data_IF_532682250053
#
_entry.id   IF_532682250053
#
_cell.length_a   1.000
_cell.length_b   1.000
_cell.length_c   1.000
_cell.angle_alpha   90.00
_cell.angle_beta   90.00
_cell.angle_gamma   90.00
#
_symmetry.space_group_name_H-M   'P 1'
#
loop_
_entity.id
_entity.type
_entity.pdbx_description
1 polymer ?
#
# COMPACT_ATOMS: atom_id res chain seq x y z
N UNK A 1 -15.22 13.40 -26.54
CA UNK A 1 -16.22 14.93 -26.31
C UNK A 1 -15.37 15.59 -25.39
N UNK A 2 -14.61 16.62 -25.39
CA UNK A 2 -13.91 17.23 -24.20
C UNK A 2 -15.18 17.31 -23.26
N UNK A 3 -14.58 16.61 -22.32
CA UNK A 3 -15.58 16.52 -20.52
C UNK A 3 -14.78 18.04 -20.26
N UNK A 4 -16.16 18.99 -19.35
CA UNK A 4 -15.84 20.19 -19.26
C UNK A 4 -15.17 20.28 -18.23
N UNK A 5 -13.77 20.97 -18.59
CA UNK A 5 -12.85 20.83 -16.99
C UNK A 5 -13.54 21.91 -16.11
N UNK A 6 -13.62 21.37 -14.78
CA UNK A 6 -14.04 22.45 -13.61
C UNK A 6 -13.12 23.55 -13.29
N UNK A 7 -13.70 24.81 -12.92
CA UNK A 7 -12.94 25.41 -12.90
C UNK A 7 -11.96 25.63 -11.05
N UNK A 8 -12.87 24.97 -10.40
CA UNK A 8 -12.10 24.60 -9.32
C UNK A 8 -12.25 23.31 -8.34
N UNK A 9 -10.93 22.85 -7.90
CA UNK A 9 -11.17 21.33 -6.94
C UNK A 9 -11.23 22.07 -6.14
N UNK A 10 -12.53 21.09 -5.40
CA UNK A 10 -12.17 20.86 -3.75
C UNK A 10 -11.03 19.65 -3.08
N UNK A 11 -10.16 20.05 -2.25
CA UNK A 11 -9.02 19.46 -1.71
C UNK A 11 -8.53 20.07 -0.15
N UNK A 12 -7.99 18.92 0.07
CA UNK A 12 -7.84 19.11 1.50
C UNK A 12 -5.67 19.66 1.30
N UNK A 13 -5.57 19.94 2.18
CA UNK A 13 -3.76 20.52 2.23
C UNK A 13 -3.70 19.95 3.66
N UNK A 14 -2.32 19.62 3.96
CA UNK A 14 -1.46 19.50 5.32
C UNK A 14 -0.75 20.95 5.63
N UNK A 15 -1.46 21.99 6.38
CA UNK A 15 -0.86 22.81 7.35
C UNK A 15 -0.30 22.98 8.40
N UNK A 16 0.88 22.06 9.01
CA UNK A 16 1.22 22.11 9.98
C UNK A 16 1.80 20.06 10.18
N UNK A 17 1.99 20.49 11.51
CA UNK A 17 2.09 18.91 12.20
C UNK A 17 1.58 18.24 13.29
N UNK A 18 0.78 18.78 13.43
CA UNK A 18 -0.51 19.13 14.75
C UNK A 18 -1.81 17.64 14.43
N UNK A 19 -1.12 16.81 13.56
CA UNK A 19 -1.91 14.91 12.74
C UNK A 19 -3.40 15.84 12.36
N UNK A 20 -4.60 15.71 12.78
CA UNK A 20 -5.53 15.70 12.20
C UNK A 20 -6.44 17.04 11.41
N UNK A 21 -5.85 17.82 12.70
CA UNK A 21 -5.88 19.67 12.51
C UNK A 21 -5.12 20.20 11.54
N UNK A 22 -4.07 19.76 11.50
CA UNK A 22 -3.45 20.21 10.26
C UNK A 22 -4.30 19.93 8.90
N UNK A 23 -5.08 19.13 8.62
CA UNK A 23 -6.08 19.01 7.36
C UNK A 23 -6.61 20.00 7.25
N UNK A 24 -6.15 21.12 6.37
CA UNK A 24 -7.33 22.49 5.95
C UNK A 24 -8.24 21.63 4.39
N UNK A 25 -9.68 22.20 4.78
CA UNK A 25 -10.18 21.58 3.38
C UNK A 25 -10.86 23.13 2.91
N UNK A 26 -10.52 22.85 1.56
CA UNK A 26 -11.01 24.78 0.79
C UNK A 26 -11.14 23.75 -1.02
N UNK A 27 -11.61 24.92 -1.35
CA UNK A 27 -12.01 24.57 -2.94
C UNK A 27 -10.24 25.92 -3.70
N UNK A 28 -9.76 25.36 -4.50
CA UNK A 28 -8.69 25.69 -5.59
C UNK A 28 -8.89 25.74 -6.43
N UNK A 29 -8.58 26.59 -7.50
CA UNK A 29 -8.29 26.87 -9.10
C UNK A 29 -7.54 25.61 -9.64
N UNK A 30 -8.47 25.01 -11.03
CA UNK A 30 -8.20 23.72 -10.85
C UNK A 30 -6.41 24.03 -11.86
N UNK A 31 -5.68 23.62 -11.53
CA UNK A 31 -4.20 24.16 -12.19
C UNK A 31 -4.21 23.96 -13.51
N UNK A 32 -3.40 24.82 -14.03
CA UNK A 32 -3.33 24.79 -15.72
C UNK A 32 -2.42 23.66 -16.41
N UNK A 33 -2.94 22.56 -17.15
CA UNK A 33 -1.45 21.48 -17.54
C UNK A 33 -0.09 21.64 -17.92
N UNK A 34 0.81 21.49 -17.59
CA UNK A 34 1.89 21.51 -18.09
C UNK A 34 2.34 20.37 -19.61
N UNK A 35 3.21 20.78 -20.29
CA UNK A 35 3.04 19.53 -21.42
C UNK A 35 2.80 18.52 -21.54
N UNK A 36 3.47 17.54 -20.24
CA UNK A 36 3.59 16.08 -20.10
C UNK A 36 2.53 15.65 -18.73
N UNK A 37 1.32 16.64 -18.76
CA UNK A 37 0.56 16.77 -17.13
C UNK A 37 -0.83 16.09 -18.01
N UNK A 38 -1.39 15.16 -17.31
CA UNK A 38 -3.04 14.77 -17.48
C UNK A 38 -3.65 15.18 -16.36
N UNK A 39 -4.96 16.16 -16.72
CA UNK A 39 -5.83 16.38 -15.59
C UNK A 39 -6.62 14.99 -15.57
N UNK A 40 -6.58 14.58 -13.82
CA UNK A 40 -7.28 13.54 -13.64
C UNK A 40 -8.12 13.96 -12.75
N UNK A 41 -9.82 13.71 -13.11
CA UNK A 41 -10.89 13.98 -12.20
C UNK A 41 -10.70 12.20 -11.15
N UNK A 42 -10.35 12.41 -9.74
CA UNK A 42 -10.17 11.83 -8.97
C UNK A 42 -11.73 11.30 -8.40
N UNK A 43 -11.78 10.18 -8.07
CA UNK A 43 -13.12 8.96 -8.19
C UNK A 43 -13.26 8.28 -6.76
N UNK A 44 -12.36 7.90 -6.71
CA UNK A 44 -11.48 6.94 -5.52
C UNK A 44 -10.62 7.49 -4.81
N UNK A 45 -10.18 7.16 -3.98
CA UNK A 45 -8.93 7.25 -3.04
C UNK A 45 -8.92 6.35 -1.91
N UNK A 46 -7.56 6.48 -1.36
CA UNK A 46 -7.58 5.06 -0.35
C UNK A 46 -6.57 5.87 0.73
N UNK A 47 -7.11 5.51 2.05
CA UNK A 47 -5.74 6.17 2.97
C UNK A 47 -4.83 5.05 3.62
N UNK A 48 -3.69 5.21 4.29
CA UNK A 48 -2.74 4.63 4.76
C UNK A 48 -2.21 5.28 5.56
N UNK A 49 -1.07 4.33 6.92
CA UNK A 49 -1.13 4.93 7.92
C UNK A 49 0.36 6.33 7.96
N UNK A 50 0.83 5.53 6.52
CA UNK A 50 1.87 7.16 6.26
C UNK A 50 1.02 8.61 6.23
N UNK A 51 -0.16 8.64 5.66
CA UNK A 51 -0.80 10.09 5.75
C UNK A 51 -0.80 10.34 6.85
N UNK A 52 -1.45 9.54 8.05
CA UNK A 52 -1.45 9.99 9.52
C UNK A 52 0.47 10.42 10.09
N UNK A 53 0.91 9.63 9.32
CA UNK A 53 2.54 10.09 9.86
C UNK A 53 2.90 11.98 9.35
N UNK A 54 2.72 11.88 7.95
CA UNK A 54 2.47 12.73 7.22
C UNK A 54 1.77 13.89 7.83
N UNK A 55 0.95 14.08 8.49
CA UNK A 55 0.24 15.02 9.36
C UNK A 55 0.81 14.85 10.46
N UNK A 56 1.35 14.56 10.93
CA UNK A 56 2.10 14.06 12.19
C UNK A 56 3.64 14.72 12.42
N UNK A 57 4.21 14.87 11.13
CA UNK A 57 5.51 15.09 11.29
C UNK A 57 6.68 14.17 11.29
N UNK A 58 6.20 12.75 11.28
CA UNK A 58 6.94 12.01 11.94
C UNK A 58 6.89 10.50 10.19
N UNK A 59 6.55 11.36 9.16
CA UNK A 59 7.47 10.47 7.71
C UNK A 59 8.60 10.63 7.86
N UNK A 60 9.58 9.51 7.32
CA UNK A 60 10.90 9.92 7.45
C UNK A 60 11.48 10.01 6.24
N UNK A 61 10.89 10.73 5.09
CA UNK A 61 11.04 11.01 3.86
C UNK A 61 10.27 12.45 3.84
N UNK A 62 10.73 13.63 2.97
CA UNK A 62 10.94 14.61 2.84
C UNK A 62 9.34 15.12 2.46
N UNK A 63 8.45 15.99 3.05
CA UNK A 63 6.78 16.51 2.83
C UNK A 63 7.44 17.84 2.60
N UNK A 64 6.65 18.17 1.49
CA UNK A 64 6.93 20.03 1.49
C UNK A 64 5.60 20.24 1.90
N UNK A 65 5.83 21.74 2.34
CA UNK A 65 4.76 22.31 3.07
C UNK A 65 3.46 22.65 1.93
N UNK A 66 2.07 22.15 3.02
CA UNK A 66 1.05 22.71 2.42
C UNK A 66 0.67 21.47 1.19
N UNK A 67 1.43 20.27 1.57
CA UNK A 67 0.97 18.77 0.10
C UNK A 67 -0.41 18.72 0.20
N UNK A 68 -1.23 18.59 -0.79
CA UNK A 68 -2.37 17.91 -0.82
C UNK A 68 -1.90 16.18 -0.26
N UNK A 69 -2.31 15.59 0.60
CA UNK A 69 -1.83 14.45 1.17
C UNK A 69 -2.95 13.13 0.22
N UNK A 70 -2.21 12.16 0.50
CA UNK A 70 -2.73 10.94 -0.33
C UNK A 70 -2.00 10.47 -1.38
N UNK A 71 -1.67 8.93 -1.81
CA UNK A 71 -0.67 8.91 -2.63
C UNK A 71 -1.41 7.71 -3.93
N UNK A 72 -2.84 7.34 -2.87
CA UNK A 72 -3.64 6.39 -3.51
C UNK A 72 -4.78 6.82 -4.55
N UNK A 73 -4.80 7.32 -5.35
CA UNK A 73 -6.33 7.35 -6.55
C UNK A 73 -6.68 6.70 -7.73
N UNK A 74 -7.27 6.67 -8.17
CA UNK A 74 -8.08 6.37 -9.04
C UNK A 74 -9.41 7.59 -10.04
N UNK A 75 -9.17 7.46 -10.98
CA UNK A 75 -10.03 8.36 -11.95
C UNK A 75 -10.25 8.53 -13.34
N UNK A 76 -10.46 9.42 -13.87
CA UNK A 76 -10.93 9.74 -15.11
C UNK A 76 -10.20 10.93 -15.61
N UNK A 77 -9.43 10.80 -16.65
CA UNK A 77 -9.34 11.74 -17.33
C UNK A 77 -9.85 12.48 -18.29
N UNK A 78 -9.64 13.54 -17.85
CA UNK A 78 -9.93 14.65 -18.29
C UNK A 78 -10.20 15.72 -19.36
N UNK A 79 -8.41 16.06 -19.15
CA UNK A 79 -7.87 16.48 -20.17
C UNK A 79 -6.15 16.38 -20.14
N UNK A 80 -5.85 16.55 -21.35
CA UNK A 80 -4.27 16.46 -21.38
C UNK A 80 -2.94 17.54 -21.84
N UNK A 81 -2.13 17.59 -21.56
CA UNK A 81 -0.72 18.37 -22.31
C UNK A 81 -0.46 17.75 -23.32
N UNK A 82 0.02 18.82 -24.71
CA UNK A 82 0.31 18.83 -25.86
C UNK A 82 1.20 17.39 -26.06
N UNK A 83 2.40 17.15 -24.97
CA UNK A 83 3.28 16.45 -25.34
C UNK A 83 2.73 14.62 -24.34
N UNK A 84 1.44 14.41 -23.90
CA UNK A 84 1.07 13.50 -23.71
C UNK A 84 0.73 12.49 -24.55
N UNK A 85 1.46 10.77 -24.64
CA UNK A 85 1.20 10.25 -25.16
C UNK A 85 0.90 8.63 -25.30
N UNK A 86 0.72 8.79 -23.39
CA UNK A 86 0.05 7.55 -22.95
C UNK A 86 -1.02 7.36 -21.96
N UNK A 87 -2.03 8.50 -22.41
CA UNK A 87 -3.47 8.82 -22.14
C UNK A 87 -4.40 9.66 -22.93
N UNK A 88 -5.46 9.31 -22.93
CA UNK A 88 -6.18 10.18 -23.74
C UNK A 88 -7.87 10.35 -22.59
N UNK A 89 -8.59 11.56 -23.19
CA UNK A 89 -9.67 12.07 -22.18
C UNK A 89 -10.72 10.85 -22.08
N UNK A 90 -11.21 10.48 -20.89
CA UNK A 90 -11.66 9.40 -21.14
C UNK A 90 -10.86 8.13 -20.35
N UNK A 91 -10.26 8.28 -20.42
CA UNK A 91 -9.22 7.15 -19.92
C UNK A 91 -9.40 6.83 -18.40
N UNK A 92 -9.37 5.87 -17.89
CA UNK A 92 -9.31 5.27 -16.19
C UNK A 92 -7.88 4.93 -16.16
N UNK A 93 -7.37 5.57 -14.94
CA UNK A 93 -5.93 5.61 -14.32
C UNK A 93 -6.10 5.30 -12.82
N UNK A 94 -4.95 5.01 -12.33
CA UNK A 94 -4.31 4.78 -11.13
C UNK A 94 -3.00 5.50 -10.80
N UNK A 95 -3.14 5.89 -9.82
CA UNK A 95 -2.04 6.81 -9.37
C UNK A 95 -0.65 5.87 -8.73
N UNK A 96 0.70 6.51 -8.91
CA UNK A 96 1.78 5.91 -8.57
C UNK A 96 2.08 6.78 -6.93
N UNK A 97 2.56 5.81 -6.35
CA UNK A 97 3.12 6.78 -4.41
C UNK A 97 4.23 7.26 -5.08
N UNK A 98 5.57 6.49 -5.56
CA UNK A 98 6.47 7.16 -5.76
C UNK A 98 6.22 7.33 -7.57
N UNK A 99 6.39 8.45 -7.87
CA UNK A 99 6.00 9.57 -9.36
C UNK A 99 7.34 9.18 -10.81
N UNK A 100 8.80 8.99 -9.89
CA UNK A 100 9.72 8.72 -10.58
C UNK A 100 10.17 7.18 -10.67
N UNK A 101 9.67 6.54 -9.81
CA UNK A 101 10.15 5.20 -9.92
C UNK A 101 9.87 4.13 -10.88
N UNK A 102 10.05 4.75 -12.25
CA UNK A 102 9.59 3.99 -13.50
C UNK A 102 10.06 2.15 -13.25
N UNK A 103 11.12 1.81 -12.78
CA UNK A 103 11.75 0.64 -13.26
C UNK A 103 12.60 0.63 -11.96
N UNK A 104 13.67 -0.61 -11.97
CA UNK A 104 15.19 -0.74 -11.45
C UNK A 104 14.98 -0.67 -9.89
N UNK A 105 16.23 0.01 -9.69
CA UNK A 105 16.33 0.02 -8.15
C UNK A 105 16.04 1.47 -7.56
N UNK A 106 15.77 1.77 -6.91
CA UNK A 106 15.53 3.36 -6.08
C UNK A 106 16.78 3.91 -5.98
N UNK A 107 16.99 5.18 -5.65
CA UNK A 107 18.05 5.92 -5.39
C UNK A 107 17.49 7.28 -5.00
N UNK A 108 18.80 7.75 -3.95
CA UNK A 108 18.49 9.16 -3.24
C UNK A 108 17.44 9.74 -4.15
N UNK A 109 17.47 10.20 -5.24
CA UNK A 109 17.21 11.35 -6.33
C UNK A 109 15.74 11.08 -6.01
N UNK A 110 15.41 9.86 -7.03
CA UNK A 110 13.69 8.99 -7.10
C UNK A 110 13.00 9.23 -5.76
N UNK A 111 13.76 8.51 -4.51
CA UNK A 111 13.31 8.98 -3.12
C UNK A 111 12.64 9.83 -2.91
N UNK A 112 13.15 11.35 -3.67
CA UNK A 112 12.21 12.39 -3.06
C UNK A 112 10.68 12.91 -3.84
N UNK A 113 10.31 11.80 -4.59
CA UNK A 113 8.77 12.04 -5.00
C UNK A 113 7.86 11.83 -4.81
N UNK A 114 7.61 10.95 -3.70
CA UNK A 114 6.60 11.00 -2.91
C UNK A 114 5.16 11.72 -2.99
N UNK A 115 4.31 11.08 -3.88
CA UNK A 115 2.82 11.61 -3.86
C UNK A 115 2.16 11.20 -2.58
N UNK A 116 1.16 13.18 -2.15
CA UNK A 116 0.85 13.16 -0.66
C UNK A 116 2.29 13.13 0.22
N UNK A 117 3.32 13.64 0.09
CA UNK A 117 4.21 14.16 0.99
C UNK A 117 4.90 15.05 0.05
N UNK A 118 5.88 14.32 -0.75
CA UNK A 118 6.98 15.82 -1.18
C UNK A 118 6.58 16.42 -3.07
N UNK A 119 4.87 15.93 -2.93
CA UNK A 119 4.77 16.56 -4.50
C UNK A 119 3.04 16.01 -4.04
N UNK A 120 2.12 16.86 -4.93
CA UNK A 120 0.63 16.81 -4.22
C UNK A 120 0.07 15.63 -4.76
N UNK A 121 -0.52 15.28 -3.67
CA UNK A 121 -1.62 14.21 -3.59
C UNK A 121 -3.11 13.92 -4.18
N UNK A 122 -3.59 12.91 -4.06
CA UNK A 122 -4.84 12.49 -4.23
C UNK A 122 -6.36 12.83 -3.54
N UNK A 123 -6.39 13.46 -2.29
CA UNK A 123 -7.33 13.74 -1.63
C UNK A 123 -7.89 15.38 -2.37
N UNK A 124 -8.43 15.16 -3.30
CA UNK A 124 -8.91 16.53 -4.15
C UNK A 124 -9.80 15.63 -4.96
N UNK A 125 -10.68 16.80 -5.48
CA UNK A 125 -11.64 16.33 -6.73
C UNK A 125 -11.16 16.35 -8.20
N UNK A 126 -9.72 16.87 -8.61
CA UNK A 126 -9.25 16.99 -9.81
C UNK A 126 -7.82 17.48 -9.55
N UNK A 127 -6.73 16.66 -10.56
CA UNK A 127 -5.21 16.81 -10.10
C UNK A 127 -4.84 16.75 -11.30
N UNK A 128 -3.57 17.53 -11.17
CA UNK A 128 -2.55 17.65 -12.48
C UNK A 128 -1.64 16.49 -12.03
N UNK A 129 -1.11 15.39 -12.90
CA UNK A 129 0.03 14.70 -12.53
C UNK A 129 0.81 14.30 -13.92
N UNK A 130 1.83 14.13 -13.58
CA UNK A 130 2.88 13.73 -15.56
C UNK A 130 2.34 12.40 -15.51
N UNK A 131 2.62 12.64 -16.85
CA UNK A 131 1.66 10.71 -17.15
C UNK A 131 2.33 9.49 -16.96
N UNK A 132 3.85 9.96 -16.46
CA UNK A 132 4.70 8.62 -16.08
C UNK A 132 4.31 8.43 -14.75
N UNK A 133 3.52 9.14 -13.76
CA UNK A 133 3.34 8.86 -12.53
C UNK A 133 1.78 8.37 -11.76
N UNK A 134 1.06 7.40 -13.63
CA UNK A 134 -0.27 6.86 -13.93
C UNK A 134 -0.03 5.81 -14.40
N UNK A 135 -0.83 4.96 -14.44
CA UNK A 135 -0.72 3.82 -14.86
C UNK A 135 -2.29 3.47 -15.51
N UNK A 136 -2.81 2.75 -16.34
CA UNK A 136 -4.52 2.70 -16.71
C UNK A 136 -5.08 1.55 -15.67
N UNK A 137 -6.23 1.95 -15.41
CA UNK A 137 -6.79 1.17 -14.51
C UNK A 137 -7.31 -0.19 -14.92
N UNK A 138 -7.12 -1.00 -13.94
CA UNK A 138 -7.09 -2.23 -14.89
C UNK A 138 -9.27 -2.99 -14.71
N UNK A 139 -9.54 -3.49 -15.78
CA UNK A 139 -10.95 -3.57 -15.46
C UNK A 139 -11.25 -3.99 -14.63
N UNK A 140 -12.38 -4.45 -14.09
CA UNK A 140 -13.56 -4.89 -13.18
C UNK A 140 -13.54 -4.44 -11.91
N UNK A 141 -12.49 -3.04 -11.89
CA UNK A 141 -12.95 -3.15 -10.45
C UNK A 141 -13.26 -1.69 -10.40
N UNK A 142 -14.26 -0.97 -9.41
CA UNK A 142 -14.43 0.20 -9.00
C UNK A 142 -13.00 0.79 -8.45
N UNK A 143 -13.28 2.30 -8.69
CA UNK A 143 -12.19 3.20 -8.56
C UNK A 143 -12.17 3.37 -7.02
N UNK A 144 -12.79 2.96 -6.19
CA UNK A 144 -12.26 2.55 -5.33
C UNK A 144 -11.60 1.24 -4.29
N UNK A 145 -11.80 0.38 -5.38
CA UNK A 145 -10.96 -0.52 -5.45
C UNK A 145 -9.63 -0.59 -5.84
N UNK A 146 -9.42 0.37 -7.31
CA UNK A 146 -8.30 0.58 -8.03
C UNK A 146 -8.07 1.38 -7.42
N UNK A 147 -7.82 2.32 -6.75
CA UNK A 147 -7.17 3.30 -5.43
C UNK A 147 -6.15 2.74 -4.72
N UNK A 148 -6.99 1.63 -4.04
CA UNK A 148 -5.99 0.57 -2.88
C UNK A 148 -4.86 0.00 -3.65
N UNK A 149 -4.54 -0.50 -5.45
CA UNK A 149 -3.50 -0.78 -5.72
C UNK A 149 -1.95 0.32 -5.69
N UNK A 150 -2.26 1.52 -5.31
CA UNK A 150 -1.17 2.02 -5.54
C UNK A 150 -0.04 1.85 -4.52
N UNK A 151 -0.56 2.07 -3.12
CA UNK A 151 0.46 1.61 -2.26
C UNK A 151 0.47 0.05 -1.52
N UNK A 152 -0.62 0.05 -0.94
CA UNK A 152 -0.87 -1.31 -0.42
C UNK A 152 -0.85 -2.65 -1.26
N UNK A 153 -1.50 -2.57 -2.50
CA UNK A 153 -1.36 -3.75 -3.48
C UNK A 153 0.08 -3.91 -4.03
N UNK A 154 0.59 -2.52 -4.39
CA UNK A 154 1.91 -2.46 -5.31
C UNK A 154 3.16 -2.95 -4.58
N UNK A 155 2.70 -2.60 -2.60
CA UNK A 155 3.86 -3.07 -2.04
C UNK A 155 3.43 -4.73 -1.44
N UNK A 156 2.57 -5.14 -1.39
CA UNK A 156 2.54 -6.71 -1.77
C UNK A 156 3.24 -7.34 -2.56
N UNK A 157 2.66 -6.91 -3.55
CA UNK A 157 3.17 -7.37 -5.31
C UNK A 157 4.72 -7.24 -5.15
N UNK A 158 4.98 -6.19 -4.95
CA UNK A 158 7.03 -6.20 -4.76
C UNK A 158 7.43 -7.18 -3.38
N UNK A 159 6.58 -7.58 -2.35
CA UNK A 159 7.27 -8.20 -1.15
C UNK A 159 7.01 -9.94 -2.00
N UNK A 160 6.24 -9.98 -2.95
CA UNK A 160 6.09 -11.79 -3.06
C UNK A 160 6.95 -11.65 -4.28
N UNK A 161 6.87 -10.73 -5.25
CA UNK A 161 7.73 -10.91 -6.67
C UNK A 161 8.59 -10.16 -7.22
N UNK A 162 8.89 -9.17 -6.32
CA UNK A 162 9.97 -8.18 -6.44
C UNK A 162 11.46 -8.02 -6.28
N UNK A 163 11.69 -9.71 -5.45
CA UNK A 163 13.25 -9.99 -4.94
C UNK A 163 13.89 -10.79 -6.24
N UNK A 164 14.73 -10.74 -7.19
CA UNK A 164 15.05 -11.55 -8.05
C UNK A 164 15.74 -12.86 -7.69
N UNK A 165 15.06 -13.86 -8.60
CA UNK A 165 15.43 -15.60 -7.31
C UNK A 165 14.91 -16.22 -6.39
N UNK A 166 14.33 -15.40 -5.69
CA UNK A 166 13.14 -15.44 -4.53
C UNK A 166 11.79 -14.92 -4.29
N UNK A 167 11.07 -14.87 -5.66
CA UNK A 167 9.80 -14.74 -6.15
C UNK A 167 8.55 -16.34 -5.49
N UNK A 168 8.27 -15.81 -4.49
CA UNK A 168 7.13 -16.80 -4.40
C UNK A 168 6.44 -17.84 -5.57
N UNK A 169 6.15 -18.80 -5.47
CA UNK A 169 5.83 -20.03 -5.91
C UNK A 169 5.19 -20.80 -5.39
N UNK A 170 4.12 -22.15 -5.86
CA UNK A 170 3.19 -22.37 -5.48
C UNK A 170 3.64 -23.49 -4.68
N UNK A 171 2.80 -23.68 -3.65
CA UNK A 171 3.71 -24.88 -2.55
C UNK A 171 4.88 -24.41 -1.42
N UNK A 172 5.01 -22.98 -1.82
CA UNK A 172 5.85 -22.31 -0.95
C UNK A 172 5.11 -21.66 0.70
N UNK A 173 5.34 -21.72 1.22
CA UNK A 173 4.95 -20.82 2.49
C UNK A 173 5.47 -19.73 2.52
N UNK A 174 4.27 -18.50 2.89
CA UNK A 174 4.29 -17.20 3.19
C UNK A 174 3.16 -16.87 4.35
N UNK A 175 3.92 -16.48 5.59
CA UNK A 175 3.60 -15.26 6.72
C UNK A 175 3.09 -13.76 6.34
N UNK A 176 1.94 -13.79 6.94
CA UNK A 176 0.92 -12.36 6.39
C UNK A 176 0.64 -11.97 8.08
N UNK A 177 0.71 -10.79 8.15
CA UNK A 177 0.52 -10.20 9.60
C UNK A 177 -0.59 -9.18 9.69
N UNK A 178 -1.53 -10.24 10.28
CA UNK A 178 -2.80 -8.65 10.69
C UNK A 178 -3.98 -8.36 9.05
N UNK A 179 -4.65 -7.58 9.55
CA UNK A 179 -5.95 -7.25 8.60
C UNK A 179 -5.34 -6.37 7.60
N UNK A 180 -4.24 -5.30 7.60
CA UNK A 180 -4.23 -4.42 7.05
C UNK A 180 -4.18 -4.81 5.23
N UNK A 181 -4.16 -3.58 4.59
CA UNK A 181 -3.95 -3.74 3.42
C UNK A 181 -3.09 -4.14 2.65
N UNK A 182 -1.85 -4.08 3.08
CA UNK A 182 -0.78 -4.95 2.12
C UNK A 182 -0.65 -6.63 2.20
N UNK A 183 -1.36 -6.90 4.27
CA UNK A 183 -1.73 -8.64 4.40
C UNK A 183 -2.27 -9.13 3.79
N UNK A 184 -3.42 -8.23 3.52
CA UNK A 184 -4.83 -8.59 2.58
C UNK A 184 -4.48 -9.13 1.14
N UNK A 185 -3.91 -8.11 0.43
CA UNK A 185 -3.54 -8.11 -0.82
C UNK A 185 -2.17 -8.98 -0.97
N UNK A 186 -1.58 -9.74 0.28
CA UNK A 186 -0.42 -10.48 0.37
C UNK A 186 -1.13 -11.71 -0.09
N UNK A 187 -1.89 -11.70 1.05
CA UNK A 187 -2.48 -12.96 1.53
C UNK A 187 -3.48 -13.49 0.00
N UNK A 188 -4.24 -12.32 -0.96
CA UNK A 188 -4.87 -13.17 -2.22
C UNK A 188 -3.89 -13.28 -3.15
N UNK A 189 -2.97 -12.68 -3.08
CA UNK A 189 -1.68 -13.14 -4.58
C UNK A 189 -1.22 -13.77 -4.16
N UNK A 190 -0.87 -14.80 -2.68
CA UNK A 190 0.06 -15.73 -2.31
C UNK A 190 -1.21 -16.78 -2.69
N UNK A 191 -2.46 -16.74 -2.15
CA UNK A 191 -3.21 -17.69 -2.23
C UNK A 191 -3.07 -18.06 -4.26
N UNK A 192 -3.82 -17.07 -5.04
CA UNK A 192 -4.08 -17.21 -6.34
C UNK A 192 -2.86 -17.92 -7.03
N UNK A 193 -1.52 -18.07 -6.65
CA UNK A 193 -0.68 -18.68 -7.23
C UNK A 193 -0.44 -20.10 -6.33
N UNK A 194 -1.56 -20.36 -5.62
CA UNK A 194 -0.99 -22.03 -4.60
C UNK A 194 0.07 -22.23 -3.69
N UNK A 195 0.18 -20.63 -2.84
CA UNK A 195 0.73 -20.37 -1.93
C UNK A 195 0.65 -21.04 -0.85
N UNK A 196 1.08 -21.84 0.22
CA UNK A 196 0.49 -22.05 1.52
C UNK A 196 0.44 -21.11 2.42
N UNK A 197 -0.58 -20.49 2.98
CA UNK A 197 -0.24 -19.34 3.98
C UNK A 197 -1.22 -19.12 5.37
N UNK A 198 0.38 -18.87 6.36
CA UNK A 198 -0.30 -18.60 7.82
C UNK A 198 -0.32 -17.26 8.19
N UNK A 199 -1.53 -16.47 8.41
CA UNK A 199 -1.68 -15.38 8.84
C UNK A 199 -1.64 -15.45 10.25
N UNK A 200 -1.50 -13.97 11.00
CA UNK A 200 -1.47 -13.67 12.00
C UNK A 200 -2.51 -12.52 12.37
N UNK A 201 -2.85 -12.41 13.55
CA UNK A 201 -4.21 -11.46 13.83
C UNK A 201 -4.13 -11.17 15.46
N UNK A 202 -4.67 -10.03 15.64
CA UNK A 202 -4.45 -10.12 17.55
C UNK A 202 -6.44 -10.32 17.77
N UNK A 203 -7.26 -10.24 17.05
CA UNK A 203 -8.31 -10.73 16.99
C UNK A 203 -9.10 -11.95 16.64
N UNK A 204 -9.89 -12.55 17.84
CA UNK A 204 -10.98 -13.79 17.80
C UNK A 204 -11.50 -13.77 16.30
N UNK A 205 -12.50 -12.36 16.70
CA UNK A 205 -13.52 -12.31 15.77
C UNK A 205 -13.32 -12.42 13.93
N UNK A 206 -11.24 -11.99 13.28
CA UNK A 206 -10.96 -11.73 11.97
C UNK A 206 -10.39 -13.22 11.86
N UNK A 207 -10.18 -14.23 12.76
CA UNK A 207 -9.80 -15.74 12.42
C UNK A 207 -10.72 -16.44 11.55
N UNK A 208 -11.89 -16.23 11.08
CA UNK A 208 -12.74 -17.14 10.38
C UNK A 208 -12.64 -16.02 8.75
N UNK A 209 -12.63 -15.05 9.05
CA UNK A 209 -12.61 -14.07 7.98
C UNK A 209 -11.34 -14.69 6.98
N UNK A 210 -10.03 -14.03 7.76
CA UNK A 210 -8.50 -15.42 7.30
C UNK A 210 -8.72 -16.46 6.41
N UNK A 211 -9.28 -17.48 7.55
CA UNK A 211 -9.33 -18.80 6.60
C UNK A 211 -10.31 -18.38 4.97
N UNK A 212 -11.05 -17.88 5.78
CA UNK A 212 -12.36 -17.59 4.42
C UNK A 212 -11.87 -17.48 3.02
N UNK A 213 -10.82 -16.16 3.43
CA UNK A 213 -9.86 -15.33 2.50
C UNK A 213 -8.80 -16.23 1.60
N UNK A 214 -8.36 -17.24 2.64
CA UNK A 214 -7.50 -18.41 1.88
C UNK A 214 -6.35 -18.66 2.83
N UNK A 215 -6.47 -18.33 4.17
CA UNK A 215 -5.33 -19.08 5.10
C UNK A 215 -5.20 -20.41 5.69
N UNK A 216 -4.51 -20.88 5.49
CA UNK A 216 -4.18 -22.25 5.78
C UNK A 216 -3.76 -22.68 7.11
N UNK A 217 -3.94 -21.21 7.85
CA UNK A 217 -3.29 -21.52 9.38
C UNK A 217 -3.52 -19.71 9.55
N UNK A 218 -4.11 -20.06 10.74
CA UNK A 218 -4.16 -18.78 11.84
C UNK A 218 -4.24 -18.57 12.50
N UNK A 219 -2.87 -17.41 13.30
CA UNK A 219 -2.53 -17.66 14.70
C UNK A 219 -2.81 -16.23 15.47
N UNK A 220 -3.64 -16.32 16.61
CA UNK A 220 -3.44 -15.12 17.47
C UNK A 220 -2.44 -14.67 18.26
N UNK A 221 -1.85 -13.93 17.86
CA UNK A 221 -0.33 -13.46 18.65
C UNK A 221 -0.46 -13.06 20.35
N UNK A 222 -2.03 -12.93 20.47
CA UNK A 222 -2.18 -12.30 21.65
C UNK A 222 -2.06 -13.76 22.32
N UNK A 223 -2.63 -14.84 22.31
CA UNK A 223 -3.07 -15.73 22.87
C UNK A 223 -1.59 -16.90 22.96
N UNK A 224 -1.01 -16.47 21.75
CA UNK A 224 0.54 -17.69 21.41
C UNK A 224 1.56 -16.11 21.22
N UNK A 225 2.10 -15.83 22.05
CA UNK A 225 3.62 -14.36 21.91
C UNK A 225 4.47 -14.85 20.90
N UNK A 226 4.67 -16.46 21.29
CA UNK A 226 5.88 -17.24 20.86
C UNK A 226 5.30 -17.79 19.32
N UNK A 227 4.80 -16.93 18.68
CA UNK A 227 3.95 -17.21 17.30
C UNK A 227 4.91 -17.23 16.69
N UNK A 228 5.75 -17.69 16.05
CA UNK A 228 7.04 -17.46 15.26
C UNK A 228 7.29 -19.12 15.36
N UNK A 229 7.76 -19.20 16.81
CA UNK A 229 8.21 -21.14 16.82
C UNK A 229 6.77 -21.56 16.31
N UNK A 230 5.40 -21.82 16.52
CA UNK A 230 4.42 -22.22 16.53
C UNK A 230 4.30 -22.04 14.43
N UNK A 231 4.20 -21.29 14.47
CA UNK A 231 4.40 -20.91 12.26
C UNK A 231 5.25 -22.08 12.17
N UNK A 232 6.89 -21.82 12.45
CA UNK A 232 7.66 -23.11 12.04
C UNK A 232 7.20 -24.36 12.25
N UNK A 233 6.40 -25.01 13.54
CA UNK A 233 6.01 -26.30 13.65
C UNK A 233 4.97 -26.59 12.61
N UNK A 234 3.66 -25.58 12.51
CA UNK A 234 2.84 -25.48 11.33
C UNK A 234 3.57 -25.65 9.86
N UNK A 235 5.13 -25.61 9.46
CA UNK A 235 5.58 -25.93 7.84
C UNK A 235 6.28 -27.14 8.65
N UNK A 236 6.48 -28.24 9.34
CA UNK A 236 6.91 -29.22 9.84
C UNK A 236 8.70 -29.18 9.82
N UNK A 237 8.26 -27.66 10.77
CA UNK A 237 9.71 -27.28 11.30
C UNK A 237 10.87 -26.92 10.88
N UNK A 238 10.30 -26.58 8.83
CA UNK A 238 11.47 -25.97 7.66
C UNK A 238 11.57 -24.56 8.19
N UNK A 239 10.42 -23.84 8.26
CA UNK A 239 9.86 -22.17 8.21
C UNK A 239 9.52 -21.81 7.14
N UNK A 240 8.81 -20.45 7.32
CA UNK A 240 8.51 -19.90 5.88
C UNK A 240 9.50 -19.09 4.85
N UNK A 241 8.94 -19.29 3.34
CA UNK A 241 9.66 -19.13 2.58
C UNK A 241 9.88 -17.68 2.55
N UNK A 242 8.78 -17.30 3.09
CA UNK A 242 8.38 -15.17 2.73
C UNK A 242 7.86 -15.06 4.07
N UNK A 243 7.92 -13.98 4.94
CA UNK A 243 7.21 -13.49 5.52
C UNK A 243 7.27 -11.80 5.49
N UNK A 244 5.94 -11.18 5.34
CA UNK A 244 5.28 -9.63 4.92
C UNK A 244 5.34 -9.34 6.94
N UNK A 245 6.33 -8.63 6.59
CA UNK A 245 6.89 -7.99 7.72
C UNK A 245 5.93 -6.63 8.34
N UNK A 246 5.37 -6.08 8.82
CA UNK A 246 4.35 -5.21 8.83
C UNK A 246 4.60 -4.12 10.19
N UNK A 247 5.08 -5.00 10.60
CA UNK A 247 4.47 -3.95 12.49
C UNK A 247 5.94 -4.00 12.75
N UNK A 248 7.40 -4.34 11.90
CA UNK A 248 8.41 -3.50 12.52
C UNK A 248 9.12 -4.31 13.71
N UNK A 249 9.62 -3.60 14.61
CA UNK A 249 10.23 -3.78 15.93
C UNK A 249 9.64 -5.12 16.52
N UNK A 250 8.05 -4.49 16.57
CA UNK A 250 7.48 -5.68 17.59
C UNK A 250 7.59 -7.03 17.30
N UNK A 251 7.60 -7.40 15.85
CA UNK A 251 7.87 -8.94 15.38
C UNK A 251 8.80 -9.31 14.78
N UNK A 252 9.73 -8.13 14.30
CA UNK A 252 10.92 -8.96 13.44
C UNK A 252 11.58 -10.15 14.26
N UNK A 253 11.40 -10.55 15.36
CA UNK A 253 12.34 -11.53 16.22
C UNK A 253 11.34 -12.82 15.78
N UNK A 254 10.27 -12.85 15.82
CA UNK A 254 9.00 -14.18 15.59
C UNK A 254 8.96 -14.64 14.16
N UNK A 255 9.27 -13.41 13.54
CA UNK A 255 9.88 -12.97 12.06
C UNK A 255 10.99 -13.89 11.68
N UNK A 256 12.27 -13.82 12.60
CA UNK A 256 13.35 -14.38 12.26
C UNK A 256 13.14 -15.99 13.20
N UNK A 257 12.30 -16.00 13.87
CA UNK A 257 12.04 -17.66 14.50
C UNK A 257 11.18 -18.11 13.55
N UNK A 258 10.24 -17.62 12.61
CA UNK A 258 9.71 -18.46 11.56
C UNK A 258 9.95 -18.65 10.38
N UNK A 259 11.20 -17.70 10.04
CA UNK A 259 11.56 -17.53 8.23
C UNK A 259 12.67 -19.03 8.41
N UNK A 260 12.42 -20.12 7.00
CA UNK A 260 13.28 -20.93 6.80
C UNK A 260 14.57 -20.65 6.42
N UNK A 261 15.43 -21.47 6.91
CA UNK A 261 17.24 -21.42 5.97
C UNK A 261 16.64 -20.96 4.30
N UNK A 262 17.61 -19.75 4.57
CA UNK A 262 17.77 -19.01 3.11
C UNK A 262 16.43 -18.19 2.77
N UNK A 263 15.53 -18.18 3.73
CA UNK A 263 14.02 -17.15 3.58
C UNK A 263 14.09 -15.68 3.52
N UNK A 264 13.15 -15.23 3.35
CA UNK A 264 13.08 -13.93 3.04
C UNK A 264 11.99 -13.39 4.21
N UNK A 265 12.61 -12.00 4.48
CA UNK A 265 11.94 -11.35 5.33
C UNK A 265 11.61 -9.97 4.82
N UNK A 266 10.38 -9.64 4.34
CA UNK A 266 10.07 -8.31 3.89
C UNK A 266 9.65 -7.57 4.63
N UNK A 267 10.27 -6.57 4.75
CA UNK A 267 10.06 -5.57 6.05
C UNK A 267 9.43 -4.28 5.04
N UNK A 268 8.31 -4.09 5.51
CA UNK A 268 7.27 -3.12 4.85
C UNK A 268 6.49 -1.76 5.61
N UNK A 269 6.91 -1.64 7.04
CA UNK A 269 6.41 -1.02 8.02
C UNK A 269 6.92 -0.80 9.10
N UNK A 270 6.32 -0.11 10.26
CA UNK A 270 6.50 0.20 11.17
C UNK A 270 4.83 0.27 12.11
N UNK A 271 3.96 -0.75 11.91
CA UNK A 271 2.75 -0.27 12.23
C UNK A 271 2.64 -0.93 13.97
N UNK A 272 3.55 -1.75 14.20
CA UNK A 272 3.63 -1.83 15.34
C UNK A 272 4.47 -0.59 16.32
N UNK A 273 4.72 -0.08 16.00
CA UNK A 273 5.83 1.28 16.55
C UNK A 273 7.10 1.45 16.69
N UNK A 274 7.77 2.14 17.52
CA UNK A 274 9.12 1.92 17.33
C UNK A 274 9.72 0.55 18.65
N UNK A 275 11.19 0.64 18.01
CA UNK A 275 11.65 -0.72 18.95
C UNK A 275 11.97 -0.10 20.54
N UNK A 276 11.09 0.45 21.00
CA UNK A 276 11.73 0.99 22.59
C UNK A 276 11.29 -0.24 23.53
N UNK A 277 12.35 -1.10 23.83
CA UNK A 277 12.47 -2.22 24.57
C UNK A 277 12.20 -3.45 23.90
N UNK A 278 12.74 -3.31 22.75
CA UNK A 278 12.49 -4.68 21.70
C UNK A 278 13.44 -5.35 21.13
N UNK A 279 13.50 -6.30 21.09
CA UNK A 279 14.96 -7.28 21.12
C UNK A 279 14.49 -7.92 19.19
N UNK A 280 15.30 -7.13 19.02
CA UNK A 280 15.85 -7.35 17.60
C UNK A 280 16.58 -8.25 17.19
N UNK A 281 16.56 -8.62 15.73
CA UNK A 281 17.14 -10.01 15.20
C UNK A 281 18.36 -9.17 14.99
N UNK A 282 19.87 -10.01 15.03
CA UNK A 282 21.02 -9.76 14.36
C UNK A 282 21.60 -9.72 13.77
N UNK A 283 22.40 -9.07 12.82
CA UNK A 283 23.20 -9.87 11.81
C UNK A 283 24.00 -10.93 12.03
N UNK A 284 24.35 -11.62 12.67
CA UNK A 284 24.97 -13.11 13.63
C UNK A 284 23.78 -13.92 13.34
N UNK A 285 21.91 -13.61 13.70
CA UNK A 285 20.99 -14.36 13.70
C UNK A 285 20.72 -14.53 11.95
N UNK A 286 20.46 -13.66 11.35
CA UNK A 286 20.88 -13.53 9.82
C UNK A 286 21.70 -14.60 9.01
N UNK A 287 22.76 -14.11 9.78
CA UNK A 287 23.92 -15.04 8.77
C UNK A 287 23.85 -16.26 9.32
N UNK A 288 23.45 -17.12 10.48
CA UNK A 288 23.25 -18.55 11.05
C UNK A 288 22.14 -18.78 10.48
N UNK A 289 20.63 -18.20 9.80
CA UNK A 289 19.74 -18.69 9.40
C UNK A 289 19.88 -18.33 7.93
N UNK A 290 20.76 -17.79 7.65
CA UNK A 290 20.59 -17.45 5.98
C UNK A 290 20.06 -16.97 5.76
N UNK A 291 19.18 -16.22 5.94
CA UNK A 291 18.00 -15.55 5.48
C UNK A 291 18.09 -13.77 4.92
N UNK A 292 17.21 -13.19 4.11
CA UNK A 292 17.38 -11.86 3.59
C UNK A 292 16.62 -11.42 4.47
N UNK A 293 16.63 -10.23 5.36
CA UNK A 293 15.92 -9.35 5.14
C UNK A 293 15.62 -8.05 4.72
N UNK A 294 14.92 -8.01 3.97
CA UNK A 294 14.75 -6.33 2.54
C UNK A 294 13.53 -5.59 2.95
N UNK A 295 13.80 -4.36 2.87
CA UNK A 295 13.19 -3.28 3.14
C UNK A 295 12.10 -2.64 1.91
N UNK A 296 11.11 -3.02 2.01
CA UNK A 296 10.26 -2.58 1.02
C UNK A 296 9.43 -1.49 1.18
N UNK A 297 9.73 -0.51 0.62
CA UNK A 297 8.63 0.85 0.43
C UNK A 297 7.61 0.65 -0.58
N UNK A 298 7.49 0.66 -1.47
CA UNK A 298 6.65 0.13 -2.66
C UNK A 298 7.07 -0.12 -3.88
N UNK A 299 6.58 -0.46 -5.12
CA UNK A 299 7.00 -0.83 -5.88
C UNK A 299 7.00 -0.09 -7.34
N UNK A 300 7.81 -0.13 -8.39
CA UNK A 300 8.14 0.68 -9.56
C UNK A 300 6.80 0.59 -10.34
N UNK A 301 6.83 1.21 -11.76
CA UNK A 301 5.78 1.53 -12.13
C UNK A 301 5.39 0.21 -12.99
N UNK A 302 6.57 -0.59 -13.46
CA UNK A 302 6.72 -1.42 -14.15
C UNK A 302 6.12 -2.73 -13.52
N UNK A 303 6.47 -2.87 -12.38
CA UNK A 303 5.10 -3.79 -11.04
C UNK A 303 3.99 -3.53 -11.03
N UNK A 304 3.63 -2.35 -10.98
CA UNK A 304 2.58 -1.74 -11.18
C UNK A 304 1.75 -2.58 -12.19
N UNK A 305 2.12 -1.94 -13.66
CA UNK A 305 1.65 -2.23 -14.50
C UNK A 305 1.37 -3.59 -14.66
N UNK A 306 2.59 -5.30 -14.11
CA UNK A 306 2.39 -6.23 -13.91
C UNK A 306 1.53 -6.71 -13.49
N UNK A 307 1.22 -6.05 -11.53
CA UNK A 307 0.27 -6.43 -11.26
C UNK A 307 -0.93 -6.03 -11.86
N UNK A 308 -1.38 -5.40 -12.35
CA UNK A 308 -2.48 -4.70 -13.36
C UNK A 308 -3.09 -5.43 -14.16
N UNK A 309 -1.80 -6.09 -15.25
CA UNK A 309 -2.05 -7.45 -16.07
C UNK A 309 -2.45 -8.80 -15.72
N UNK A 310 -2.17 -9.22 -14.15
CA UNK A 310 -2.48 -10.70 -13.65
C UNK A 310 -4.00 -10.10 -12.60
N UNK A 311 -4.12 -8.61 -12.30
CA UNK A 311 -5.43 -8.50 -12.09
C UNK A 311 -6.63 -7.82 -13.24
N UNK A 312 -6.63 -8.31 -14.28
CA UNK A 312 -7.03 -8.44 -15.89
C UNK A 312 -7.11 -9.92 -15.83
N UNK A 313 -6.15 -10.86 -16.00
CA UNK A 313 -6.05 -12.05 -15.88
C UNK A 313 -7.21 -12.58 -14.65
N UNK A 314 -7.54 -12.34 -13.99
CA UNK A 314 -8.30 -12.62 -12.80
C UNK A 314 -9.11 -11.52 -11.93
N UNK A 315 -10.46 -11.97 -13.14
CA UNK A 315 -11.27 -10.61 -13.20
C UNK A 315 -12.12 -10.77 -11.74
N UNK A 316 -11.97 -11.68 -11.03
CA UNK A 316 -13.01 -11.92 -9.81
C UNK A 316 -12.36 -11.74 -8.78
N UNK A 317 -10.78 -11.30 -8.75
CA UNK A 317 -9.97 -10.47 -8.04
C UNK A 317 -10.35 -9.25 -7.14
N UNK A 318 -11.01 -9.06 -6.35
CA UNK A 318 -11.66 -8.08 -5.42
C UNK A 318 -10.61 -7.13 -4.12
N UNK A 319 -9.65 -6.42 -4.24
CA UNK A 319 -9.45 -5.71 -2.93
C UNK A 319 -10.35 -6.04 -2.21
N UNK A 320 -9.77 -6.15 -0.73
CA UNK A 320 -10.71 -6.31 0.49
C UNK A 320 -11.03 -4.70 1.26
N UNK A 321 -12.00 -4.21 0.77
CA UNK A 321 -12.16 -2.51 1.65
C UNK A 321 -12.72 -2.66 2.83
N UNK A 322 -12.68 -1.46 3.81
CA UNK A 322 -13.54 -1.41 4.60
C UNK A 322 -14.53 -1.62 4.55
N UNK A 323 -15.85 -1.75 5.33
CA UNK A 323 -16.89 -1.60 5.50
C UNK A 323 -17.49 -0.18 5.56
N UNK A 324 -16.68 0.69 6.36
CA UNK A 324 -17.36 2.12 6.73
C UNK A 324 -16.47 2.87 5.11
N UNK A 325 -17.68 3.30 4.58
CA UNK A 325 -17.49 4.10 3.30
C UNK A 325 -17.23 5.57 4.07
N UNK A 326 -16.15 6.24 3.17
CA UNK A 326 -15.71 7.81 3.91
C UNK A 326 -15.99 8.39 2.33
N UNK A 327 -16.77 9.92 2.47
CA UNK A 327 -16.57 11.06 1.54
C UNK A 327 -15.21 12.24 1.44
N UNK A 328 -14.57 12.27 0.44
CA UNK A 328 -13.45 13.73 0.37
C UNK A 328 -13.84 14.62 1.49
N UNK A 329 -15.27 15.12 1.76
CA UNK A 329 -14.99 16.33 3.39
C UNK A 329 -15.04 15.54 4.60
N UNK A 330 -15.26 13.87 4.44
CA UNK A 330 -14.77 12.92 5.94
C UNK A 330 -13.86 12.65 6.10
N UNK A 331 -12.45 12.92 5.27
CA UNK A 331 -10.99 12.96 5.54
C UNK A 331 -10.94 12.71 6.95
N UNK A 332 -10.94 13.98 7.55
CA UNK A 332 -10.63 13.90 8.63
C UNK A 332 -10.84 12.85 10.07
N UNK A 333 -12.04 12.48 9.76
CA UNK A 333 -12.65 11.30 10.34
C UNK A 333 -12.21 9.82 9.60
N UNK A 334 -12.14 9.62 8.87
CA UNK A 334 -10.95 8.91 7.74
C UNK A 334 -9.95 8.38 8.57
N UNK A 335 -8.87 9.59 8.76
CA UNK A 335 -7.78 9.74 9.28
C UNK A 335 -7.22 9.17 10.84
N UNK A 336 -8.88 9.22 11.42
CA UNK A 336 -8.75 9.03 12.76
C UNK A 336 -9.23 7.35 12.77
N UNK A 337 -10.04 7.11 11.78
CA UNK A 337 -10.34 5.21 11.96
C UNK A 337 -9.04 4.93 11.27
N UNK A 338 -8.49 5.39 10.48
CA UNK A 338 -6.72 4.75 10.25
C UNK A 338 -5.50 4.72 11.64
N UNK A 339 -5.73 6.00 12.31
CA UNK A 339 -4.61 5.86 13.48
C UNK A 339 -5.42 5.12 14.32
N UNK A 340 -6.64 4.93 14.56
CA UNK A 340 -6.80 3.72 15.48
C UNK A 340 -6.44 2.33 15.33
N UNK A 341 -6.11 1.91 14.47
CA UNK A 341 -5.40 0.84 13.93
C UNK A 341 -6.59 -0.16 14.22
N UNK A 342 -7.73 0.16 14.12
CA UNK A 342 -8.84 -1.04 14.18
C UNK A 342 -8.98 -1.86 12.67
N UNK A 343 -9.18 -0.82 11.65
CA UNK A 343 -9.29 -1.17 10.17
C UNK A 343 -9.02 -3.13 9.86
N UNK A 344 -10.25 -3.64 9.42
CA UNK A 344 -10.25 -4.37 8.75
C UNK A 344 -10.26 -4.08 7.08
N UNK A 345 -9.43 -4.82 6.25
CA UNK A 345 -9.32 -3.85 4.81
C UNK A 345 -8.77 -2.66 4.69
N UNK A 346 -8.98 -1.81 3.36
CA UNK A 346 -8.52 -0.85 3.17
C UNK A 346 -9.42 0.17 3.80
N UNK A 347 -9.32 1.24 4.23
CA UNK A 347 -10.29 2.54 4.58
C UNK A 347 -9.78 3.75 2.90
N UNK A 348 -11.40 3.68 2.17
CA UNK A 348 -11.22 4.94 1.12
C UNK A 348 -12.09 5.60 0.92
N UNK A 349 -11.84 6.51 0.01
CA UNK A 349 -12.84 7.53 -0.10
C UNK A 349 -13.11 7.63 -1.18
N UNK A 350 -14.19 7.83 -1.34
CA UNK A 350 -15.57 8.19 -2.57
C UNK A 350 -15.28 9.97 -2.50
N UNK A 351 -15.11 10.25 -3.72
CA UNK A 351 -14.43 11.45 -4.42
C UNK A 351 -16.01 11.87 -5.42
N UNK A 352 -16.27 12.46 -4.94
CA UNK A 352 -17.82 13.12 -5.63
C UNK A 352 -17.77 14.47 -6.37
#
# INVERSE_FOLDING_TARGET
>A
MATDTPATARQWSVMGQDGIESLIYGEVPVPALREHEVLVQIRGASLNPRDVMISRGNYPWTVKPGVVPGSDGAGVVLSVGKNVTRFQPGDRVITMLNRKHITGSLNAEIAQYGTGASVDGVFRSAGAFDEQALVAMPDGLSFVQAATLSCAGLTAWNALFGLPGKQVTAGQWVLVQGTGGVSLFALQFARSIGARIIATTSSPDKVEFLRELGADHVINYQTTPKWGALAKELTGGCGVDLVVDIAGPTTLRESAACVKLDGTIAVVGIAGGRPEGQEMPSLLEAWLNLYTARGVWVGSRVQMEEMCRWIHAHPDFRPVLNSKAFTLSQLKEAYEYVASGKSLGKVYVEVD
#
